data_IF_345448162891
#
_entry.id   IF_345448162891
#
_cell.length_a   1.000
_cell.length_b   1.000
_cell.length_c   1.000
_cell.angle_alpha   90.00
_cell.angle_beta   90.00
_cell.angle_gamma   90.00
#
_symmetry.space_group_name_H-M   'P 1'
#
loop_
_entity.id
_entity.type
_entity.pdbx_description
1 polymer ?
#
# COMPACT_ATOMS: atom_id res chain seq x y z
N UNK A 1 5.56 -5.00 -3.61
CA UNK A 1 4.58 -5.00 -1.83
C UNK A 1 5.46 -5.66 -0.71
N UNK A 2 6.23 -5.43 0.21
CA UNK A 2 6.41 -5.83 1.30
C UNK A 2 5.60 -5.48 2.50
N UNK A 3 4.23 -4.58 2.32
CA UNK A 3 3.85 -4.53 3.40
C UNK A 3 2.38 -4.82 2.79
N UNK A 4 1.36 -5.44 3.70
CA UNK A 4 0.47 -5.78 3.04
C UNK A 4 -0.82 -6.07 4.25
N UNK A 5 -2.10 -6.03 4.37
CA UNK A 5 -3.11 -6.57 5.05
C UNK A 5 -3.62 -7.61 4.81
N UNK A 6 -3.86 -8.40 5.29
CA UNK A 6 -4.10 -10.17 4.97
C UNK A 6 -3.03 -11.37 4.82
N UNK A 7 -2.80 -11.57 3.67
CA UNK A 7 -1.48 -13.09 3.33
C UNK A 7 -0.79 -13.17 4.58
N UNK A 8 -1.37 -13.66 5.85
CA UNK A 8 -1.04 -14.08 7.23
C UNK A 8 -0.06 -15.32 6.97
N UNK A 9 -0.52 -16.04 6.14
CA UNK A 9 0.45 -17.13 5.60
C UNK A 9 2.25 -16.87 5.35
N UNK A 10 2.09 -15.06 4.85
CA UNK A 10 3.88 -14.92 4.70
C UNK A 10 4.19 -14.33 6.04
N UNK A 11 3.44 -13.66 7.06
CA UNK A 11 3.45 -13.52 8.42
C UNK A 11 3.70 -13.85 9.50
N UNK A 12 3.20 -15.25 9.71
CA UNK A 12 3.16 -16.18 10.87
C UNK A 12 2.61 -17.30 10.74
N UNK A 13 3.45 -18.29 11.27
CA UNK A 13 2.96 -19.74 11.18
C UNK A 13 1.98 -20.28 11.77
N UNK A 14 1.28 -19.72 11.97
CA UNK A 14 -0.14 -20.03 13.10
C UNK A 14 -0.90 -19.93 11.92
N UNK A 15 -1.01 -19.01 10.67
CA UNK A 15 -1.68 -18.74 9.70
C UNK A 15 -1.83 -19.74 8.42
N UNK A 16 -0.31 -20.53 8.69
CA UNK A 16 -0.30 -21.58 7.89
C UNK A 16 -1.31 -22.47 6.93
N UNK A 17 -1.73 -22.23 5.74
CA UNK A 17 -2.87 -23.28 5.12
C UNK A 17 -2.64 -24.63 5.11
N UNK A 18 -3.89 -25.77 5.25
CA UNK A 18 -3.88 -26.93 5.24
C UNK A 18 -3.17 -27.15 3.37
N UNK A 19 -2.62 -28.44 3.73
CA UNK A 19 -2.55 -29.45 2.32
C UNK A 19 -3.01 -29.18 1.05
N UNK A 20 -4.29 -28.54 1.45
CA UNK A 20 -5.32 -28.45 0.24
C UNK A 20 -5.27 -27.47 -0.52
N UNK A 21 -4.59 -26.14 -0.01
CA UNK A 21 -4.49 -24.95 -0.25
C UNK A 21 -3.19 -24.79 -1.21
N UNK A 22 -3.08 -25.74 -2.04
CA UNK A 22 -1.60 -25.59 -2.85
C UNK A 22 -1.24 -24.28 -3.19
N UNK A 23 -1.86 -23.93 -3.98
CA UNK A 23 -1.45 -21.82 -4.38
C UNK A 23 -0.68 -21.99 -3.12
N UNK A 24 -0.91 -21.42 -1.86
CA UNK A 24 -0.34 -20.66 -0.87
C UNK A 24 0.46 -21.34 0.70
N UNK A 25 0.87 -22.72 -0.33
CA UNK A 25 1.65 -23.40 0.30
C UNK A 25 3.28 -23.17 0.13
N UNK A 26 3.85 -22.97 0.97
CA UNK A 26 5.45 -22.48 0.88
C UNK A 26 6.02 -23.24 1.07
N UNK A 27 7.38 -23.60 0.07
CA UNK A 27 8.32 -24.59 -0.18
C UNK A 27 8.86 -25.36 1.28
N UNK A 28 8.96 -24.41 2.26
CA UNK A 28 9.69 -24.47 3.23
C UNK A 28 9.65 -23.48 4.49
N UNK A 29 9.27 -23.28 5.75
CA UNK A 29 8.97 -22.38 6.39
C UNK A 29 9.40 -21.17 6.26
N UNK A 30 9.21 -19.87 6.83
CA UNK A 30 9.63 -18.63 6.56
C UNK A 30 10.01 -18.40 8.10
N UNK A 31 12.11 -18.00 7.90
CA UNK A 31 12.85 -17.83 8.97
C UNK A 31 12.66 -16.83 9.64
N UNK A 32 11.72 -16.01 8.67
CA UNK A 32 10.60 -14.51 8.85
C UNK A 32 9.90 -14.01 8.23
N UNK A 33 8.99 -13.15 9.09
CA UNK A 33 8.00 -12.67 8.28
C UNK A 33 8.37 -11.63 6.94
N UNK A 34 7.87 -12.60 5.88
CA UNK A 34 8.18 -11.41 4.19
C UNK A 34 7.13 -10.35 4.05
N UNK A 35 6.16 -10.49 5.13
CA UNK A 35 5.57 -9.41 5.04
C UNK A 35 5.04 -8.50 6.42
N UNK A 36 4.64 -7.23 6.40
CA UNK A 36 4.26 -6.94 7.98
C UNK A 36 2.81 -6.13 7.61
N UNK A 37 1.69 -6.28 8.68
CA UNK A 37 0.69 -4.85 8.65
C UNK A 37 1.08 -3.55 9.00
N UNK A 38 2.31 -3.22 9.41
CA UNK A 38 2.87 -2.24 10.03
C UNK A 38 2.69 -0.91 8.94
N UNK A 39 2.03 0.12 9.24
CA UNK A 39 2.20 1.11 8.40
C UNK A 39 2.97 1.89 8.55
N UNK A 40 3.64 2.81 7.15
CA UNK A 40 4.54 4.17 7.82
C UNK A 40 3.52 5.32 8.14
N UNK A 41 4.01 5.93 9.13
CA UNK A 41 3.32 6.73 9.46
C UNK A 41 4.11 8.47 9.52
N UNK A 42 3.39 9.53 8.77
CA UNK A 42 3.75 10.42 8.82
C UNK A 42 3.06 11.58 9.02
N UNK A 43 3.42 12.56 10.15
CA UNK A 43 2.83 13.66 10.35
C UNK A 43 2.90 14.94 9.64
N UNK A 44 2.00 16.06 9.09
CA UNK A 44 2.44 16.83 8.15
C UNK A 44 1.09 18.09 9.19
N UNK A 45 1.64 19.38 9.58
CA UNK A 45 0.70 20.01 10.12
C UNK A 45 0.41 21.12 8.98
N UNK A 46 -0.84 21.39 8.77
CA UNK A 46 -1.91 22.10 7.48
C UNK A 46 -0.80 23.33 7.90
N UNK A 47 -0.39 23.85 6.43
CA UNK A 47 -0.50 25.56 6.42
C UNK A 47 -1.17 26.23 5.33
N UNK A 48 -1.42 27.80 5.68
CA UNK A 48 -2.37 27.98 4.48
C UNK A 48 -2.10 27.98 3.32
N UNK A 49 -0.78 27.68 2.70
CA UNK A 49 -0.32 27.34 1.11
C UNK A 49 -0.84 25.94 0.60
N UNK A 50 -1.01 24.81 1.61
CA UNK A 50 -1.64 23.42 0.93
C UNK A 50 -3.23 23.60 0.68
N UNK A 51 -3.40 23.58 -0.47
CA UNK A 51 -4.44 23.17 -0.89
C UNK A 51 -5.08 21.90 -1.10
N UNK A 52 -4.84 21.22 -1.40
CA UNK A 52 -5.13 20.05 -1.41
C UNK A 52 -4.31 18.73 -1.25
N UNK A 53 -4.84 17.56 -1.18
CA UNK A 53 -3.70 16.27 -0.81
C UNK A 53 -4.84 15.38 -1.81
N UNK A 54 -4.21 14.85 -2.39
CA UNK A 54 -4.37 13.29 -3.31
C UNK A 54 -4.11 11.80 -3.17
N UNK A 55 -4.51 11.23 -2.66
CA UNK A 55 -4.39 9.46 -2.06
C UNK A 55 -5.13 9.05 -3.49
N UNK A 56 -4.09 7.94 -4.14
CA UNK A 56 -4.83 7.04 -5.04
C UNK A 56 -3.21 5.96 -4.72
N UNK A 57 -4.70 5.42 -5.71
CA UNK A 57 -3.65 3.95 -6.25
C UNK A 57 -2.41 3.31 -7.36
N UNK A 58 -1.50 2.85 -6.85
CA UNK A 58 -0.78 2.81 -8.49
C UNK A 58 -1.18 3.03 -9.69
N UNK A 59 -2.18 2.32 -9.97
CA UNK A 59 -2.92 2.15 -11.03
C UNK A 59 -2.94 4.15 -11.78
N UNK A 60 -3.01 4.87 -10.80
CA UNK A 60 -3.23 6.24 -11.33
C UNK A 60 -1.47 6.75 -11.68
N UNK A 61 -1.05 6.64 -10.21
CA UNK A 61 0.63 6.87 -10.66
C UNK A 61 1.50 6.43 -11.46
N UNK A 62 1.16 4.82 -11.93
CA UNK A 62 1.90 4.38 -13.31
C UNK A 62 1.87 5.13 -14.38
N UNK A 63 0.84 5.66 -14.57
CA UNK A 63 0.46 6.73 -15.81
C UNK A 63 0.44 7.93 -15.60
N UNK A 64 0.43 8.64 -14.61
CA UNK A 64 0.62 10.35 -14.22
C UNK A 64 1.65 10.24 -13.12
N UNK A 65 2.80 11.24 -13.45
CA UNK A 65 3.65 11.88 -12.47
C UNK A 65 3.09 12.80 -11.73
N UNK A 66 3.77 12.93 -10.35
CA UNK A 66 2.76 14.31 -9.44
C UNK A 66 2.49 15.10 -9.64
N UNK A 67 3.15 15.65 -10.61
CA UNK A 67 2.92 17.09 -10.91
C UNK A 67 1.84 16.78 -12.26
N UNK A 68 1.88 15.88 -12.76
CA UNK A 68 0.57 15.75 -13.75
C UNK A 68 -0.73 15.89 -12.56
N UNK A 69 -0.63 15.40 -12.29
CA UNK A 69 -1.64 14.58 -10.88
C UNK A 69 -2.19 16.37 -10.12
N UNK A 70 -1.39 16.96 -9.85
CA UNK A 70 -1.42 18.29 -9.58
C UNK A 70 -1.73 19.41 -10.45
N UNK A 71 -1.47 19.39 -11.38
CA UNK A 71 -1.68 20.11 -12.45
C UNK A 71 -3.26 20.15 -12.77
N UNK A 72 -3.90 18.48 -12.51
CA UNK A 72 -5.30 18.17 -13.51
C UNK A 72 -6.06 18.77 -12.34
N UNK A 73 -5.60 17.95 -11.43
CA UNK A 73 -6.73 18.88 -10.34
C UNK A 73 -7.03 20.53 -9.90
N UNK A 74 -5.50 21.17 -9.91
CA UNK A 74 -5.25 22.54 -9.92
C UNK A 74 -6.38 23.35 -11.14
N UNK A 75 -6.18 22.72 -12.28
CA UNK A 75 -7.13 23.29 -13.51
C UNK A 75 -8.38 22.66 -13.68
N UNK A 76 -8.92 22.08 -12.46
CA UNK A 76 -10.26 21.51 -12.29
C UNK A 76 -10.97 21.84 -10.42
N UNK A 77 -10.79 23.02 -10.12
CA UNK A 77 -11.10 23.43 -9.39
C UNK A 77 -12.74 23.12 -8.31
N UNK A 78 -12.87 22.69 -7.79
CA UNK A 78 -14.66 22.27 -7.32
C UNK A 78 -14.74 23.79 -6.63
N UNK A 79 -15.99 24.39 -7.08
CA UNK A 79 -16.62 25.17 -6.35
C UNK A 79 -16.86 25.08 -4.77
#
# INVERSE_FOLDING_TARGET
LTRALGDGYLKRAEFALPAEHTRFQLPAPLQRPALTAEPSMQEHTIQPEDRFLIFASDGLWDCLSNQQAVDIVFASPRA
#
